data_IF_256154955071
#
_entry.id   IF_256154955071
#
_cell.length_a   1.000
_cell.length_b   1.000
_cell.length_c   1.000
_cell.angle_alpha   90.00
_cell.angle_beta   90.00
_cell.angle_gamma   90.00
#
_symmetry.space_group_name_H-M   'P 1'
#
loop_
_entity.id
_entity.type
_entity.pdbx_description
1 polymer ?
#
# COMPACT_ATOMS: atom_id res chain seq x y z
N UNK A 1 -6.70 -38.06 -12.70
CA UNK A 1 -8.09 -38.03 -12.59
C UNK A 1 -8.34 -37.41 -11.04
N UNK A 2 -7.76 -36.13 -10.99
CA UNK A 2 -7.95 -35.31 -9.27
C UNK A 2 -8.21 -33.64 -9.91
N UNK A 3 -9.09 -33.46 -10.08
CA UNK A 3 -9.71 -31.75 -9.93
C UNK A 3 -10.95 -31.74 -10.29
N UNK A 4 -11.27 -32.15 -9.07
CA UNK A 4 -12.39 -31.49 -7.80
C UNK A 4 -12.13 -31.19 -6.51
N UNK A 5 -11.49 -30.25 -6.38
CA UNK A 5 -11.15 -29.51 -4.93
C UNK A 5 -12.35 -28.89 -4.63
N UNK A 6 -12.80 -29.46 -4.07
CA UNK A 6 -13.64 -28.69 -2.78
C UNK A 6 -14.35 -27.16 -3.46
N UNK A 7 -15.83 -27.42 -3.78
CA UNK A 7 -16.69 -26.22 -3.89
C UNK A 7 -16.49 -25.89 -2.43
N UNK A 8 -15.65 -25.32 -1.62
CA UNK A 8 -16.08 -24.65 0.21
C UNK A 8 -17.08 -23.83 0.23
N UNK A 9 -18.23 -24.80 1.20
CA UNK A 9 -19.77 -24.24 1.15
C UNK A 9 -19.07 -22.27 1.97
N UNK A 10 -19.30 -21.63 0.92
CA UNK A 10 -19.34 -20.09 1.84
C UNK A 10 -19.87 -20.03 2.65
N UNK A 11 -19.77 -20.15 4.22
CA UNK A 11 -20.30 -19.49 5.27
C UNK A 11 -20.56 -18.18 5.71
N UNK A 12 -20.51 -17.55 4.36
CA UNK A 12 -20.62 -15.75 4.91
C UNK A 12 -22.10 -14.93 4.14
N UNK A 13 -21.76 -14.16 4.32
CA UNK A 13 -23.63 -13.58 3.74
C UNK A 13 -22.97 -13.27 2.15
N UNK A 14 -23.69 -13.77 1.54
CA UNK A 14 -23.75 -14.20 -0.50
C UNK A 14 -24.42 -12.44 -0.66
N UNK A 15 -25.26 -11.95 0.09
CA UNK A 15 -26.18 -10.93 -0.33
C UNK A 15 -24.76 -9.35 -0.43
N UNK A 16 -24.02 -9.72 0.66
CA UNK A 16 -23.43 -8.99 0.81
C UNK A 16 -22.24 -8.58 0.17
N UNK A 17 -21.55 -10.29 -0.61
CA UNK A 17 -21.29 -10.52 -1.78
C UNK A 17 -21.35 -10.31 -3.20
N UNK A 18 -22.65 -10.22 -3.32
CA UNK A 18 -23.27 -9.91 -4.59
C UNK A 18 -23.42 -8.58 -4.42
N UNK A 19 -23.65 -7.75 -3.66
CA UNK A 19 -24.24 -6.15 -3.81
C UNK A 19 -23.76 -5.55 -4.36
N UNK A 20 -24.47 -4.70 -5.30
CA UNK A 20 -23.27 -3.69 -6.38
C UNK A 20 -23.24 -4.15 -7.86
N UNK A 21 -22.97 -5.76 -8.05
CA UNK A 21 -22.69 -6.48 -9.20
C UNK A 21 -23.70 -6.12 -10.41
N UNK A 22 -25.06 -6.45 -9.73
CA UNK A 22 -25.90 -6.04 -10.47
C UNK A 22 -26.42 -4.76 -11.29
N UNK A 23 -25.79 -3.64 -11.04
CA UNK A 23 -25.58 -2.41 -11.45
C UNK A 23 -24.29 -2.24 -12.86
N UNK A 24 -23.02 -3.66 -12.84
CA UNK A 24 -21.96 -3.37 -13.47
C UNK A 24 -22.28 -4.44 -14.80
N UNK A 25 -21.69 -4.11 -15.56
CA UNK A 25 -21.63 -5.13 -17.31
C UNK A 25 -20.55 -5.72 -16.39
N UNK A 26 -20.56 -7.17 -16.67
CA UNK A 26 -19.75 -8.16 -15.94
C UNK A 26 -19.25 -8.78 -16.94
N UNK A 27 -19.64 -8.64 -18.47
CA UNK A 27 -19.23 -9.45 -19.48
C UNK A 27 -17.93 -9.09 -20.02
N UNK A 28 -17.49 -9.81 -20.39
CA UNK A 28 -15.72 -9.35 -20.91
C UNK A 28 -15.05 -9.04 -19.73
N UNK A 29 -14.62 -8.85 -18.71
CA UNK A 29 -13.96 -8.83 -17.92
C UNK A 29 -13.38 -9.41 -16.95
N UNK A 30 -12.19 -9.52 -16.71
CA UNK A 30 -11.30 -10.71 -15.89
C UNK A 30 -11.46 -10.58 -14.18
N UNK A 31 -11.23 -11.96 -13.64
CA UNK A 31 -11.77 -11.40 -12.31
C UNK A 31 -10.17 -11.90 -11.43
N UNK A 32 -9.56 -10.99 -10.74
CA UNK A 32 -8.42 -11.18 -10.30
C UNK A 32 -8.79 -11.45 -9.01
N UNK A 33 -7.55 -12.48 -8.53
CA UNK A 33 -7.34 -12.40 -6.89
C UNK A 33 -6.61 -11.82 -5.75
N UNK A 34 -6.56 -11.29 -4.89
CA UNK A 34 -5.69 -10.87 -4.50
C UNK A 34 -5.57 -11.35 -3.60
N UNK A 35 -4.24 -12.42 -2.63
CA UNK A 35 -4.00 -12.70 -1.16
C UNK A 35 -3.52 -11.38 -0.31
N UNK A 36 -4.02 -11.00 0.47
CA UNK A 36 -3.61 -9.59 1.37
C UNK A 36 -2.68 -10.29 2.61
N UNK A 37 -2.44 -11.51 2.85
CA UNK A 37 -1.86 -12.46 3.93
C UNK A 37 -0.52 -11.69 3.74
N UNK A 38 0.36 -11.21 5.14
CA UNK A 38 1.58 -10.75 4.98
C UNK A 38 1.88 -9.20 3.92
N UNK A 39 0.52 -9.27 3.17
CA UNK A 39 1.05 -7.98 2.58
C UNK A 39 0.82 -6.37 3.00
N UNK A 40 1.68 -5.50 2.76
CA UNK A 40 1.81 -4.42 3.40
C UNK A 40 0.06 -3.35 2.61
N UNK A 41 -0.53 -2.63 3.49
CA UNK A 41 -1.63 -2.62 3.33
C UNK A 41 -1.69 -1.26 1.85
N UNK A 42 -0.58 -0.28 1.69
CA UNK A 42 -0.71 0.40 1.19
C UNK A 42 -0.15 0.37 0.13
N UNK A 43 0.65 -0.93 -0.14
CA UNK A 43 1.32 -1.60 -1.84
C UNK A 43 0.37 -1.91 -2.23
N UNK A 44 -0.40 -3.24 -0.82
CA UNK A 44 -1.70 -3.88 -2.01
C UNK A 44 -2.62 -2.77 -2.36
N UNK A 45 -3.09 -2.09 -1.97
CA UNK A 45 -4.14 -1.25 -2.35
C UNK A 45 -3.69 -0.34 -3.53
N UNK A 46 -2.59 0.22 -3.40
CA UNK A 46 -1.97 0.73 -4.96
C UNK A 46 -2.19 0.21 -5.71
N UNK A 47 -1.61 -1.91 -5.95
CA UNK A 47 -1.77 -2.02 -6.85
C UNK A 47 -3.33 -3.02 -7.39
N UNK A 48 -4.13 -3.03 -6.54
CA UNK A 48 -5.65 -3.27 -6.40
C UNK A 48 -5.88 -1.77 -7.53
N UNK A 49 -5.79 -0.57 -6.69
CA UNK A 49 -6.15 0.70 -7.43
C UNK A 49 -5.78 0.54 -8.95
N UNK A 50 -4.93 0.11 -9.09
CA UNK A 50 -4.48 0.28 -10.82
C UNK A 50 -5.24 -0.71 -11.52
N UNK A 51 -5.36 -2.16 -11.12
CA UNK A 51 -6.02 -2.95 -11.83
C UNK A 51 -7.44 -2.95 -11.95
N UNK A 52 -7.87 -2.21 -10.55
CA UNK A 52 -9.49 -1.41 -10.80
C UNK A 52 -9.40 -0.80 -11.76
N UNK A 53 -8.83 0.29 -12.54
CA UNK A 53 -8.90 1.38 -12.96
C UNK A 53 -8.42 0.76 -14.81
N UNK A 54 -8.30 -0.26 -14.76
CA UNK A 54 -7.57 -0.99 -15.92
C UNK A 54 -6.36 -0.49 -16.44
N UNK A 55 -5.42 0.19 -15.13
CA UNK A 55 -4.18 0.56 -16.45
C UNK A 55 -3.08 -0.11 -16.80
N UNK A 56 -3.20 -1.48 -16.01
CA UNK A 56 -2.53 -2.89 -16.67
C UNK A 56 -2.64 -2.98 -18.00
N UNK A 57 -4.32 -2.22 -18.11
CA UNK A 57 -4.21 -3.19 -19.86
C UNK A 57 -3.88 -2.07 -21.06
N UNK A 58 -3.30 -2.37 -22.09
CA UNK A 58 -2.84 -1.48 -22.86
C UNK A 58 -4.05 -0.06 -23.60
N UNK A 59 -5.59 -1.36 -23.77
CA UNK A 59 -6.58 -0.58 -24.25
C UNK A 59 -7.52 0.15 -23.22
N UNK A 60 -6.77 0.73 -21.97
CA UNK A 60 -6.87 1.88 -21.27
C UNK A 60 -7.49 3.05 -21.73
N UNK A 61 -8.90 2.97 -21.55
CA UNK A 61 -9.24 4.32 -22.19
C UNK A 61 -9.64 5.46 -20.55
N UNK A 62 -9.09 6.58 -20.46
CA UNK A 62 -9.76 7.37 -19.25
C UNK A 62 -10.73 8.23 -18.74
N UNK A 63 -12.03 7.79 -20.29
CA UNK A 63 -13.16 8.20 -19.61
C UNK A 63 -13.97 7.03 -19.51
N UNK A 64 -13.61 5.41 -20.13
CA UNK A 64 -14.17 4.38 -20.10
C UNK A 64 -13.89 3.59 -18.85
N UNK A 65 -14.92 2.84 -18.39
CA UNK A 65 -14.44 2.18 -16.82
C UNK A 65 -13.90 0.62 -17.53
N UNK A 66 -12.82 0.40 -18.23
CA UNK A 66 -12.87 -0.97 -18.64
C UNK A 66 -11.93 -1.78 -17.50
N UNK A 67 -11.76 -1.65 -16.31
CA UNK A 67 -11.12 -2.21 -15.09
C UNK A 67 -11.68 -3.57 -14.50
N UNK A 68 -10.52 -4.37 -14.49
CA UNK A 68 -11.21 -5.82 -13.84
C UNK A 68 -11.66 -5.88 -12.49
N UNK A 69 -12.53 -7.04 -12.18
CA UNK A 69 -12.78 -7.06 -10.57
C UNK A 69 -11.84 -7.71 -10.26
N UNK A 70 -11.66 -7.31 -8.74
CA UNK A 70 -10.83 -7.58 -7.69
C UNK A 70 -11.25 -8.23 -6.54
N UNK A 71 -10.87 -9.37 -5.95
CA UNK A 71 -11.10 -10.19 -5.20
C UNK A 71 -10.27 -10.09 -4.20
N UNK A 72 -10.51 -9.28 -3.02
CA UNK A 72 -9.62 -9.72 -1.77
C UNK A 72 -9.44 -10.70 -1.10
N UNK A 73 -8.68 -11.35 -0.44
CA UNK A 73 -8.37 -12.89 0.52
C UNK A 73 -7.85 -12.33 1.59
N UNK A 74 -8.40 -13.17 2.97
CA UNK A 74 -7.49 -12.55 4.02
C UNK A 74 -7.22 -11.56 4.73
N UNK A 75 -8.06 -10.76 4.92
CA UNK A 75 -8.03 -9.29 5.07
C UNK A 75 -7.80 -8.84 6.37
N UNK A 76 -8.03 -9.89 7.31
CA UNK A 76 -7.74 -10.14 8.88
C UNK A 76 -5.81 -9.82 9.04
N UNK A 77 -5.28 -11.09 7.87
CA UNK A 77 -3.66 -11.06 7.74
C UNK A 77 -3.04 -9.96 7.64
N UNK A 78 -4.07 -8.88 7.18
CA UNK A 78 -3.21 -7.54 6.52
C UNK A 78 -1.80 -7.11 7.42
N UNK A 79 -0.86 -6.26 6.93
CA UNK A 79 0.10 -5.92 7.54
C UNK A 79 0.51 -4.46 7.66
N UNK A 80 0.46 -4.20 8.48
CA UNK A 80 0.79 -2.29 8.77
C UNK A 80 2.26 -1.70 9.28
N UNK A 81 3.25 -1.92 8.86
CA UNK A 81 4.99 -1.19 9.23
C UNK A 81 4.79 -0.22 10.15
N UNK A 82 5.72 -0.74 11.60
CA UNK A 82 5.64 0.72 12.38
C UNK A 82 4.86 0.44 13.54
N UNK A 83 4.59 1.19 14.12
CA UNK A 83 3.12 2.00 15.09
C UNK A 83 2.19 1.85 14.97
N UNK A 84 1.66 1.90 13.98
CA UNK A 84 0.66 2.49 13.36
C UNK A 84 -0.26 1.88 13.47
N UNK A 85 -0.75 0.34 13.58
CA UNK A 85 -1.76 0.21 14.47
C UNK A 85 -1.87 0.54 15.99
N UNK A 86 -1.90 1.42 16.45
CA UNK A 86 -2.43 2.22 17.31
C UNK A 86 -2.54 3.29 17.18
N UNK A 87 -1.08 4.19 16.99
CA UNK A 87 -1.22 5.64 16.40
C UNK A 87 -1.95 5.89 15.33
N UNK A 88 -2.41 5.43 14.10
CA UNK A 88 -3.34 5.76 13.18
C UNK A 88 -4.82 5.83 13.61
N UNK A 89 -5.29 6.59 13.56
CA UNK A 89 -6.84 6.68 14.08
C UNK A 89 -7.80 7.39 12.39
N UNK A 90 -8.52 6.75 12.45
CA UNK A 90 -9.75 6.73 11.50
C UNK A 90 -10.84 8.31 12.11
N UNK A 91 -10.85 9.51 11.66
CA UNK A 91 -11.55 10.67 11.93
C UNK A 91 -12.73 10.91 10.75
N UNK A 92 -13.87 11.10 11.49
CA UNK A 92 -14.91 11.57 10.88
C UNK A 92 -16.04 12.42 11.72
N UNK A 93 -16.87 13.00 11.13
CA UNK A 93 -17.72 13.84 11.83
C UNK A 93 -18.80 13.65 10.91
N UNK A 94 -20.23 14.01 11.78
CA UNK A 94 -21.17 13.19 11.96
C UNK A 94 -22.48 14.53 11.61
N UNK A 95 -21.39 15.81 11.60
CA UNK A 95 -22.22 16.75 11.12
C UNK A 95 -23.06 17.73 11.92
N UNK A 96 -22.81 17.36 13.06
CA UNK A 96 -23.49 18.30 14.40
C UNK A 96 -22.55 19.03 15.14
N UNK A 97 -22.13 20.37 15.39
CA UNK A 97 -21.16 20.47 16.29
C UNK A 97 -20.61 20.01 17.91
N UNK A 98 -19.50 19.35 17.27
CA UNK A 98 -18.76 18.92 18.58
C UNK A 98 -18.36 17.88 18.17
N UNK A 99 -18.98 17.00 17.35
CA UNK A 99 -19.48 15.70 17.04
C UNK A 99 -18.02 15.05 16.00
N UNK A 100 -16.87 15.19 16.37
CA UNK A 100 -15.84 14.39 15.86
C UNK A 100 -15.61 13.48 16.40
N UNK A 101 -16.03 12.04 15.28
CA UNK A 101 -15.40 10.94 15.87
C UNK A 101 -14.28 9.79 15.64
N UNK A 102 -13.58 9.95 16.43
CA UNK A 102 -12.41 8.96 15.83
C UNK A 102 -12.34 7.14 16.66
N UNK A 103 -11.44 6.33 15.77
CA UNK A 103 -11.16 4.83 16.15
C UNK A 103 -10.27 4.55 15.56
N UNK A 104 -9.14 3.95 16.75
CA UNK A 104 -8.27 3.60 15.98
C UNK A 104 -8.06 2.42 14.95
N UNK A 105 -6.90 2.73 14.38
CA UNK A 105 -6.34 1.14 13.15
C UNK A 105 -6.64 -0.21 13.79
N UNK A 106 -6.62 -0.33 15.16
CA UNK A 106 -6.59 -1.57 16.05
C UNK A 106 -7.52 -2.01 16.01
N UNK A 107 -8.62 -1.20 16.63
CA UNK A 107 -10.34 -1.22 17.06
C UNK A 107 -11.23 -1.54 15.75
N UNK A 108 -10.57 -0.85 14.57
CA UNK A 108 -11.35 -0.46 13.05
C UNK A 108 -10.94 -1.98 12.66
N UNK A 109 -9.29 -2.41 12.55
CA UNK A 109 -9.42 -3.86 12.46
C UNK A 109 -9.95 -5.00 12.80
N UNK A 110 -10.20 -4.79 14.17
CA UNK A 110 -11.06 -5.83 15.43
C UNK A 110 -12.91 -5.91 14.76
N UNK A 111 -13.20 -4.35 14.49
CA UNK A 111 -14.87 -4.79 14.02
C UNK A 111 -14.55 -5.07 12.60
N UNK A 112 -14.00 -4.42 11.90
CA UNK A 112 -14.27 -4.93 10.42
C UNK A 112 -13.10 -4.95 9.38
N UNK A 113 -12.50 -5.18 9.16
CA UNK A 113 -10.56 -5.31 8.66
C UNK A 113 -11.05 -4.95 6.91
N UNK A 114 -12.46 -5.64 7.01
CA UNK A 114 -12.62 -5.20 5.34
C UNK A 114 -12.65 -4.64 5.02
N UNK A 115 -13.35 -3.11 6.12
CA UNK A 115 -13.18 -1.73 5.87
C UNK A 115 -12.04 -1.08 5.51
N UNK A 116 -11.01 -1.05 6.42
CA UNK A 116 -9.56 -0.86 6.41
C UNK A 116 -8.85 -0.90 4.80
N UNK A 117 -9.03 -1.92 3.85
CA UNK A 117 -8.66 -1.99 3.03
C UNK A 117 -9.37 -0.99 1.92
N UNK A 118 -11.18 -1.69 2.22
CA UNK A 118 -11.83 -0.83 1.15
C UNK A 118 -11.58 0.95 1.24
N UNK A 119 -11.02 1.32 2.17
CA UNK A 119 -11.06 2.91 2.54
C UNK A 119 -9.80 3.40 1.94
N UNK A 120 -8.79 2.38 2.17
CA UNK A 120 -7.77 2.51 1.67
C UNK A 120 -7.61 2.88 0.00
N UNK A 121 -8.34 1.53 -0.55
CA UNK A 121 -8.48 1.94 -2.19
C UNK A 121 -9.02 2.95 -2.60
N UNK A 122 -10.17 3.20 -1.92
CA UNK A 122 -10.92 4.10 -2.41
C UNK A 122 -10.21 5.56 -2.66
N UNK A 123 -9.87 5.76 -1.04
CA UNK A 123 -8.89 7.03 -1.67
C UNK A 123 -7.58 6.79 -2.58
N UNK A 124 -7.17 6.14 -3.09
CA UNK A 124 -6.44 6.05 -4.26
C UNK A 124 -7.31 6.28 -5.60
N UNK A 125 -8.07 5.82 -5.40
CA UNK A 125 -9.08 6.31 -6.99
C UNK A 125 -9.09 7.94 -7.31
N UNK A 126 -9.39 8.31 -8.42
CA UNK A 126 -9.21 9.86 -8.82
C UNK A 126 -11.27 9.90 -8.35
N UNK A 127 -11.28 10.85 -7.95
CA UNK A 127 -12.36 11.74 -7.37
C UNK A 127 -13.10 12.27 -8.91
N UNK A 128 -13.98 11.43 -9.20
CA UNK A 128 -14.88 11.71 -10.15
C UNK A 128 -16.12 10.60 -10.09
N UNK A 129 -17.18 10.65 -11.10
CA UNK A 129 -19.04 9.96 -11.09
C UNK A 129 -18.25 8.08 -10.95
N UNK A 130 -16.85 8.10 -12.18
CA UNK A 130 -16.72 6.54 -12.37
C UNK A 130 -16.10 6.08 -10.76
N UNK A 131 -15.53 6.92 -9.97
CA UNK A 131 -15.31 6.16 -8.67
C UNK A 131 -16.18 5.25 -7.90
N UNK A 132 -17.26 5.17 -7.46
CA UNK A 132 -18.51 4.51 -7.04
C UNK A 132 -18.42 3.33 -7.73
N UNK A 133 -18.41 4.01 -9.08
CA UNK A 133 -18.71 2.19 -9.81
C UNK A 133 -17.68 1.17 -9.99
N UNK A 134 -16.36 1.89 -9.81
CA UNK A 134 -15.22 1.45 -9.68
C UNK A 134 -15.08 0.55 -8.45
N UNK A 135 -15.20 1.37 -6.96
CA UNK A 135 -15.74 0.58 -5.92
C UNK A 135 -16.74 -0.86 -5.51
N UNK A 136 -17.46 -0.14 -6.55
CA UNK A 136 -18.67 -1.45 -6.38
C UNK A 136 -17.56 -2.99 -7.07
N UNK A 137 -16.63 -2.60 -8.10
CA UNK A 137 -15.88 -4.30 -8.89
C UNK A 137 -15.23 -4.51 -7.53
N UNK A 138 -14.45 -3.77 -6.39
CA UNK A 138 -13.80 -4.26 -5.52
C UNK A 138 -14.86 -5.03 -3.83
N UNK A 139 -14.35 -6.40 -4.25
CA UNK A 139 -15.03 -7.65 -3.01
C UNK A 139 -13.87 -8.00 -1.97
N UNK A 140 -14.30 -7.96 -0.83
CA UNK A 140 -13.10 -7.70 0.22
C UNK A 140 -13.81 -9.30 1.13
N UNK A 141 -12.91 -10.12 1.59
CA UNK A 141 -13.29 -11.09 2.45
C UNK A 141 -12.18 -11.11 3.32
N UNK A 142 -12.68 -11.24 4.50
CA UNK A 142 -11.81 -11.59 5.95
C UNK A 142 -11.02 -12.59 5.69
N UNK A 143 -11.35 -13.48 5.65
CA UNK A 143 -11.40 -15.01 5.38
C UNK A 143 -10.63 -15.48 4.38
N UNK A 144 -10.07 -16.76 3.65
CA UNK A 144 -9.14 -17.17 2.71
C UNK A 144 -10.81 -17.57 1.53
N UNK A 145 -11.78 -18.07 2.37
CA UNK A 145 -12.59 -18.24 0.83
C UNK A 145 -14.27 -16.89 0.34
N UNK A 146 -14.26 -17.26 -0.74
CA UNK A 146 -15.16 -16.65 -1.80
C UNK A 146 -16.54 -17.34 -2.49
N UNK A 147 -17.40 -16.70 -2.76
CA UNK A 147 -18.47 -17.14 -3.04
C UNK A 147 -18.21 -17.46 -4.44
N UNK A 148 -17.65 -17.07 -5.13
CA UNK A 148 -16.85 -16.75 -6.23
C UNK A 148 -16.61 -17.69 -7.41
N UNK A 149 -16.49 -19.32 -6.85
CA UNK A 149 -16.03 -20.83 -7.41
C UNK A 149 -16.43 -20.75 -8.83
N UNK A 150 -17.48 -20.43 -9.47
CA UNK A 150 -18.01 -20.83 -10.88
C UNK A 150 -17.42 -19.79 -12.00
N UNK A 151 -16.71 -19.08 -11.73
CA UNK A 151 -16.01 -18.13 -12.41
C UNK A 151 -14.66 -18.41 -12.54
N UNK A 152 -14.04 -17.91 -14.07
CA UNK A 152 -12.55 -18.04 -14.07
C UNK A 152 -11.66 -17.32 -13.64
N UNK A 153 -11.09 -17.57 -11.96
CA UNK A 153 -9.91 -16.74 -11.22
C UNK A 153 -9.24 -16.75 -11.65
N UNK A 154 -8.29 -15.31 -11.91
CA UNK A 154 -6.98 -15.17 -12.02
C UNK A 154 -6.08 -15.17 -10.73
N UNK A 155 -5.45 -16.11 -10.30
CA UNK A 155 -4.32 -15.05 -9.29
C UNK A 155 -3.30 -14.11 -9.14
N UNK A 156 -3.56 -13.33 -8.99
CA UNK A 156 -2.75 -12.16 -8.97
C UNK A 156 -1.11 -11.93 -8.31
N UNK A 157 0.16 -12.45 -8.54
CA UNK A 157 1.14 -12.28 -8.16
C UNK A 157 1.42 -10.62 -8.57
N UNK A 158 1.95 -10.27 -6.79
CA UNK A 158 2.29 -9.29 -6.75
C UNK A 158 3.74 -8.94 -7.17
N UNK A 159 4.04 -7.62 -7.80
CA UNK A 159 4.99 -7.64 -8.90
C UNK A 159 6.37 -7.22 -7.52
N UNK A 160 7.54 -8.47 -7.98
CA UNK A 160 8.33 -8.61 -7.03
C UNK A 160 9.50 -7.22 -6.63
N UNK A 161 9.28 -7.49 -5.17
CA UNK A 161 10.04 -6.24 -4.63
C UNK A 161 11.79 -5.99 -4.68
N UNK A 162 12.93 -5.50 -5.52
CA UNK A 162 13.94 -4.68 -4.74
C UNK A 162 13.88 -4.01 -3.71
N UNK A 163 13.99 -4.90 -2.89
CA UNK A 163 14.36 -3.67 -1.32
C UNK A 163 15.76 -3.56 -1.55
N UNK A 164 16.58 -2.65 -1.66
CA UNK A 164 17.92 -1.89 -1.28
C UNK A 164 18.08 -2.36 -0.13
N UNK A 165 19.13 -3.16 0.05
CA UNK A 165 19.73 -3.91 1.36
C UNK A 165 20.38 -2.62 1.80
N UNK A 166 20.04 -2.67 3.10
CA UNK A 166 19.85 -1.58 4.30
C UNK A 166 21.66 -1.89 4.34
N UNK A 167 22.45 -0.41 4.13
CA UNK A 167 23.74 -0.35 4.31
C UNK A 167 23.95 -0.60 5.03
N UNK A 168 25.01 -1.96 5.98
CA UNK A 168 24.43 -1.63 8.03
C UNK A 168 25.21 -0.74 8.92
N UNK A 169 24.32 -0.65 9.61
CA UNK A 169 24.21 0.77 10.45
C UNK A 169 25.99 1.08 11.00
N UNK A 170 26.73 0.30 10.47
CA UNK A 170 28.33 0.42 10.58
C UNK A 170 29.22 0.86 9.76
N UNK A 171 28.57 0.64 8.22
CA UNK A 171 29.23 1.01 7.32
C UNK A 171 29.01 2.45 7.15
N UNK A 172 27.74 3.14 7.28
CA UNK A 172 27.28 4.40 7.90
C UNK A 172 28.10 5.04 9.06
N UNK A 173 28.18 4.07 10.32
CA UNK A 173 29.04 4.70 11.08
C UNK A 173 30.62 5.00 10.55
N UNK A 174 31.09 4.47 9.87
CA UNK A 174 32.21 4.47 9.53
C UNK A 174 32.81 5.48 8.34
N UNK A 175 31.55 5.54 7.52
CA UNK A 175 31.86 6.45 6.71
C UNK A 175 31.40 7.47 7.14
N UNK A 176 30.86 8.35 7.92
CA UNK A 176 30.63 8.93 9.17
C UNK A 176 31.75 9.72 9.36
N UNK A 177 32.41 8.74 10.54
CA UNK A 177 34.02 8.85 11.23
C UNK A 177 34.87 9.47 10.17
N UNK A 178 34.94 8.45 8.84
CA UNK A 178 35.86 8.54 8.16
C UNK A 178 35.86 10.30 7.37
N UNK A 179 34.90 10.62 7.19
CA UNK A 179 34.58 11.90 6.77
C UNK A 179 35.03 12.63 7.46
N UNK A 180 34.31 12.93 8.96
CA UNK A 180 34.93 13.31 9.82
C UNK A 180 36.55 13.55 9.95
N UNK A 181 36.95 12.68 10.07
CA UNK A 181 38.27 12.36 10.33
C UNK A 181 38.86 12.91 9.16
N UNK A 182 38.78 13.39 7.70
CA UNK A 182 39.28 13.90 6.63
C UNK A 182 38.93 15.55 6.56
N UNK A 183 37.50 16.02 7.44
CA UNK A 183 36.93 16.99 7.71
C UNK A 183 38.18 17.63 8.49
N UNK A 184 38.29 17.05 9.70
CA UNK A 184 39.47 17.10 10.83
C UNK A 184 40.86 17.96 10.34
N UNK A 185 41.39 16.66 9.24
CA UNK A 185 42.69 16.93 8.68
C UNK A 185 42.87 18.17 7.48
N UNK A 186 41.63 18.28 6.70
CA UNK A 186 41.92 19.73 5.82
C UNK A 186 41.72 20.96 6.73
N UNK A 187 40.55 21.03 7.77
CA UNK A 187 40.84 22.11 8.37
C UNK A 187 42.13 22.44 9.56
N UNK A 188 43.06 21.26 9.71
CA UNK A 188 44.47 21.23 10.34
C UNK A 188 45.09 21.88 9.29
N UNK A 189 45.17 21.42 7.95
CA UNK A 189 46.04 21.66 7.22
C UNK A 189 45.89 23.28 6.81
N UNK A 190 44.68 23.72 6.40
CA UNK A 190 44.46 24.89 6.32
C UNK A 190 44.91 25.82 7.51
N UNK A 191 44.58 25.81 8.68
CA UNK A 191 45.48 26.19 9.94
C UNK A 191 46.74 26.40 10.09
N UNK A 192 47.68 25.32 9.38
CA UNK A 192 48.71 25.09 9.41
C UNK A 192 49.84 25.95 8.49
N UNK A 193 48.78 26.24 6.75
CA UNK A 193 49.25 26.88 5.97
C UNK A 193 49.25 28.35 6.20
N UNK A 194 47.53 28.51 7.10
CA UNK A 194 47.28 30.05 7.10
C UNK A 194 48.95 30.44 8.51
N UNK A 195 49.11 29.60 9.23
CA UNK A 195 49.64 29.99 10.11
C UNK A 195 51.68 30.52 9.66
N UNK A 196 51.69 29.81 8.98
CA UNK A 196 52.93 29.88 7.97
C UNK A 196 53.46 31.10 7.25
N UNK A 197 51.99 31.47 6.57
CA UNK A 197 52.17 32.63 5.82
C UNK A 197 52.22 33.72 6.92
N UNK A 198 51.65 33.64 7.63
CA UNK A 198 51.47 34.85 9.17
C UNK A 198 53.07 35.10 9.04
N UNK A 199 53.79 33.67 9.30
CA UNK A 199 55.11 33.92 10.11
C UNK A 199 56.12 33.93 8.74
N UNK A 200 56.02 33.81 7.52
CA UNK A 200 56.69 34.48 6.65
C UNK A 200 56.48 36.01 6.29
N UNK A 201 55.04 36.49 6.81
CA UNK A 201 54.41 38.06 6.53
C UNK A 201 55.69 39.02 7.44
N UNK A 202 56.13 38.04 9.15
CA UNK A 202 56.63 38.96 10.17
C UNK A 202 58.24 39.20 9.80
N UNK A 203 58.43 38.03 8.94
CA UNK A 203 60.10 38.05 8.59
C UNK A 203 60.34 38.68 7.44
N UNK A 204 59.14 39.51 6.62
CA UNK A 204 59.65 40.71 5.58
C UNK A 204 59.37 41.90 5.95
N UNK A 205 58.87 42.28 7.48
CA UNK A 205 58.94 43.70 8.03
C UNK A 205 60.10 44.07 8.95
#
# INVERSE_FOLDING_TARGET
MASQAAASAFNGNMKKALAGLKRINLEGLRWRVFDAKGQVLGRLASQISTVIQGKDKPTYAPYRDDGDICVVLNAKDVCVTGRKMTDKFYRWHTGYIGHLKERSLKDQMAKDPTEVIRKAVLRMLPRNKLRDDRDRKLRIFPDSEHPFGDRPLEPYVMPPRKVREIRPRARRAMIRAQKKAEQQEQGGNEKRKGKKREVEAELTE
#
